data_IF_782705430887
#
_entry.id   IF_782705430887
#
_cell.length_a   1.000
_cell.length_b   1.000
_cell.length_c   1.000
_cell.angle_alpha   90.00
_cell.angle_beta   90.00
_cell.angle_gamma   90.00
#
_symmetry.space_group_name_H-M   'P 1'
#
loop_
_entity.id
_entity.type
_entity.pdbx_description
1 polymer ?
#
# COMPACT_ATOMS: atom_id res chain seq x y z
N UNK A 1 -7.39 6.10 -34.08
CA UNK A 1 -6.51 6.20 -33.25
C UNK A 1 -6.08 6.35 -31.59
N UNK A 2 -6.06 7.77 -31.28
CA UNK A 2 -5.49 7.86 -30.01
C UNK A 2 -6.50 6.98 -28.77
N UNK A 3 -7.99 7.05 -28.61
CA UNK A 3 -8.70 6.28 -27.97
C UNK A 3 -8.83 5.01 -28.39
N UNK A 4 -8.36 4.58 -29.28
CA UNK A 4 -7.93 3.08 -29.46
C UNK A 4 -6.89 2.62 -28.50
N UNK A 5 -5.95 3.65 -28.33
CA UNK A 5 -4.69 3.23 -27.90
C UNK A 5 -4.61 3.21 -26.09
N UNK A 6 -5.52 4.00 -26.10
CA UNK A 6 -6.19 4.14 -24.05
C UNK A 6 -6.74 3.10 -23.60
N UNK A 7 -7.88 2.55 -24.70
CA UNK A 7 -8.45 1.33 -24.75
C UNK A 7 -7.82 0.27 -24.68
N UNK A 8 -6.89 0.25 -25.36
CA UNK A 8 -5.54 -0.92 -25.26
C UNK A 8 -5.06 -0.95 -23.87
N UNK A 9 -4.59 0.28 -23.46
CA UNK A 9 -3.28 0.42 -22.57
C UNK A 9 -4.53 0.19 -21.26
N UNK A 10 -5.51 0.28 -21.00
CA UNK A 10 -6.66 0.02 -19.88
C UNK A 10 -7.09 -1.60 -19.89
N UNK A 11 -7.17 -1.99 -20.97
CA UNK A 11 -7.28 -3.91 -21.31
C UNK A 11 -6.17 -4.38 -20.85
N UNK A 12 -4.75 -3.55 -21.22
CA UNK A 12 -3.51 -4.56 -21.16
C UNK A 12 -3.17 -4.48 -19.42
N UNK A 13 -3.76 -3.77 -18.49
CA UNK A 13 -3.47 -2.69 -17.36
C UNK A 13 -4.52 -3.79 -16.79
N UNK A 14 -5.55 -4.23 -17.49
CA UNK A 14 -7.06 -5.05 -17.01
C UNK A 14 -6.63 -6.37 -16.64
N UNK A 15 -5.65 -7.19 -18.03
CA UNK A 15 -5.22 -8.30 -18.08
C UNK A 15 -3.94 -8.46 -17.19
N UNK A 16 -3.57 -7.77 -16.12
CA UNK A 16 -2.37 -7.91 -15.08
C UNK A 16 -3.13 -7.74 -13.80
N UNK A 17 -4.39 -7.33 -13.60
CA UNK A 17 -5.35 -7.37 -12.35
C UNK A 17 -5.61 -6.07 -11.77
N UNK A 18 -4.85 -4.83 -12.56
CA UNK A 18 -4.94 -3.74 -12.35
C UNK A 18 -5.91 -2.45 -13.30
N UNK A 19 -7.31 -2.55 -12.83
CA UNK A 19 -7.90 -1.67 -12.90
C UNK A 19 -7.91 -0.58 -12.90
N UNK A 20 -7.88 0.44 -13.89
CA UNK A 20 -7.84 1.60 -14.49
C UNK A 20 -9.17 2.00 -14.76
N UNK A 21 -9.68 3.00 -13.91
CA UNK A 21 -10.93 4.04 -14.10
C UNK A 21 -11.32 4.40 -15.10
N UNK A 22 -10.26 5.16 -15.92
CA UNK A 22 -10.44 6.23 -16.65
C UNK A 22 -8.71 6.87 -17.87
N UNK A 23 -9.19 7.19 -19.27
CA UNK A 23 -7.92 6.94 -19.93
C UNK A 23 -7.04 8.30 -19.36
N UNK A 24 -7.57 9.69 -18.48
CA UNK A 24 -6.95 10.90 -18.02
C UNK A 24 -6.26 10.14 -16.89
N UNK A 25 -6.55 8.84 -16.13
CA UNK A 25 -5.71 8.39 -14.92
C UNK A 25 -4.31 7.73 -16.02
N UNK A 26 -4.73 7.00 -16.86
CA UNK A 26 -2.97 6.12 -17.77
C UNK A 26 -2.28 8.17 -17.64
N UNK A 27 -2.66 8.58 -18.14
CA UNK A 27 -1.97 10.08 -18.35
C UNK A 27 -1.30 10.85 -16.85
N UNK A 28 -1.62 10.82 -16.44
CA UNK A 28 -1.58 11.06 -14.89
C UNK A 28 -0.53 10.01 -14.30
N UNK A 29 -0.43 9.15 -14.36
CA UNK A 29 0.10 7.86 -14.03
C UNK A 29 1.86 7.77 -14.69
N UNK A 30 1.44 7.95 -15.88
CA UNK A 30 2.95 7.87 -16.81
C UNK A 30 3.37 9.42 -16.18
N UNK A 31 2.99 10.31 -15.70
CA UNK A 31 3.96 11.65 -15.06
C UNK A 31 4.08 11.56 -13.64
N UNK A 32 3.63 10.38 -13.35
CA UNK A 32 4.26 9.93 -11.51
C UNK A 32 5.40 10.20 -11.65
N UNK A 33 6.05 10.89 -10.44
CA UNK A 33 7.55 10.99 -10.26
C UNK A 33 7.38 10.81 -8.59
N UNK A 34 6.52 10.92 -7.84
CA UNK A 34 6.13 10.85 -6.65
C UNK A 34 5.22 9.70 -5.98
N UNK A 35 5.32 8.77 -4.97
CA UNK A 35 4.38 7.93 -4.56
C UNK A 35 4.80 8.00 -2.90
N UNK A 36 3.41 7.98 -2.43
CA UNK A 36 3.41 8.40 -1.38
C UNK A 36 2.42 7.18 -1.16
N UNK A 37 2.70 6.44 -0.10
CA UNK A 37 2.39 5.04 0.75
C UNK A 37 1.83 5.27 1.96
N UNK A 38 0.87 4.43 2.28
CA UNK A 38 0.15 4.31 3.72
C UNK A 38 1.17 2.63 3.90
N UNK A 39 1.19 2.79 5.08
CA UNK A 39 1.84 1.66 5.70
C UNK A 39 0.75 0.09 5.87
N UNK A 40 0.18 0.52 6.96
CA UNK A 40 -0.83 -0.68 7.50
C UNK A 40 -1.82 -1.09 6.36
N UNK A 41 -2.05 -2.54 5.62
CA UNK A 41 -2.89 -2.62 4.60
C UNK A 41 -2.25 -2.44 2.85
N UNK A 42 -1.12 -1.85 3.03
CA UNK A 42 -0.62 -1.01 2.15
C UNK A 42 0.68 -1.87 1.70
N UNK A 43 1.80 -1.83 2.49
CA UNK A 43 3.16 -1.74 2.49
C UNK A 43 2.97 -3.38 3.21
N UNK A 44 2.34 -3.34 4.29
CA UNK A 44 2.44 -4.52 5.39
C UNK A 44 0.62 -5.06 5.03
N UNK A 45 0.61 -6.37 5.74
CA UNK A 45 -0.74 -7.11 5.55
C UNK A 45 -1.62 -6.61 6.70
N UNK A 46 -1.53 -5.52 7.16
CA UNK A 46 -2.48 -5.20 8.01
C UNK A 46 -2.94 -6.44 8.88
N UNK A 47 -1.75 -7.64 9.39
CA UNK A 47 -2.02 -8.82 10.39
C UNK A 47 -1.11 -8.88 10.88
N UNK A 48 -1.52 -8.40 12.71
CA UNK A 48 -0.03 -8.76 13.40
C UNK A 48 0.08 -10.00 13.63
N UNK A 49 1.23 -10.33 13.69
CA UNK A 49 1.47 -11.55 14.17
C UNK A 49 2.37 -11.54 15.14
N UNK A 50 2.99 -12.22 16.09
CA UNK A 50 3.97 -12.65 17.36
C UNK A 50 5.37 -12.52 16.75
N UNK A 51 6.17 -11.97 17.07
CA UNK A 51 7.29 -11.54 16.30
C UNK A 51 8.60 -12.31 17.36
N UNK A 52 8.42 -11.94 18.66
CA UNK A 52 9.27 -12.19 19.88
C UNK A 52 8.48 -12.73 21.23
N UNK A 53 9.29 -13.45 21.90
CA UNK A 53 8.99 -13.29 23.41
C UNK A 53 9.75 -13.22 24.22
N UNK A 54 10.09 -12.05 25.10
CA UNK A 54 11.67 -11.60 25.59
C UNK A 54 11.41 -11.63 27.27
N UNK A 55 12.42 -11.88 27.75
CA UNK A 55 12.63 -11.34 29.00
C UNK A 55 11.38 -11.76 30.24
N UNK A 56 11.27 -13.30 29.77
CA UNK A 56 10.26 -14.30 30.88
C UNK A 56 11.30 -15.28 31.64
N UNK A 57 10.57 -15.70 32.76
CA UNK A 57 11.09 -16.05 33.78
C UNK A 57 10.32 -16.91 33.56
N UNK A 58 9.41 -18.06 32.49
CA UNK A 58 9.00 -19.01 32.40
C UNK A 58 9.31 -19.43 30.93
N UNK A 59 8.52 -20.84 30.78
CA UNK A 59 8.84 -20.83 29.09
C UNK A 59 7.80 -20.35 28.25
N UNK A 60 8.17 -19.86 26.95
CA UNK A 60 7.99 -18.94 25.82
C UNK A 60 6.42 -19.37 25.79
N UNK A 61 5.95 -20.95 25.87
CA UNK A 61 4.72 -21.06 25.34
C UNK A 61 3.75 -20.90 26.75
N UNK A 62 4.34 -21.18 27.46
CA UNK A 62 3.64 -20.64 28.94
C UNK A 62 2.85 -19.20 29.03
N UNK A 63 3.77 -18.58 28.63
CA UNK A 63 3.67 -16.75 28.65
C UNK A 63 2.93 -16.69 27.41
N UNK A 64 2.59 -16.91 26.11
CA UNK A 64 2.06 -16.92 25.43
C UNK A 64 0.35 -17.23 25.74
N UNK A 65 0.56 -18.44 26.46
CA UNK A 65 -0.76 -19.45 26.74
C UNK A 65 -1.77 -18.16 27.46
N UNK A 66 -0.76 -17.65 28.72
CA UNK A 66 -1.40 -16.78 29.67
C UNK A 66 -1.58 -15.40 28.82
N UNK A 67 -1.14 -15.30 28.31
CA UNK A 67 -1.33 -14.05 27.26
C UNK A 67 -2.82 -14.31 26.11
N UNK A 68 -3.17 -15.17 25.46
CA UNK A 68 -3.82 -15.35 24.72
C UNK A 68 -5.18 -16.32 25.37
N UNK A 69 -4.81 -16.48 26.78
CA UNK A 69 -6.26 -17.07 27.87
C UNK A 69 -7.07 -15.35 28.24
N UNK A 70 -5.93 -14.81 28.46
CA UNK A 70 -6.17 -12.84 29.16
C UNK A 70 -7.04 -12.26 28.40
N UNK A 71 -6.70 -12.71 26.76
CA UNK A 71 -7.06 -11.87 26.00
C UNK A 71 -8.47 -12.20 25.30
N UNK A 72 -9.14 -13.69 25.89
CA UNK A 72 -9.81 -14.59 24.96
C UNK A 72 -11.18 -13.42 25.03
N UNK A 73 -11.37 -13.29 25.52
CA UNK A 73 -12.85 -11.42 25.36
C UNK A 73 -12.55 -10.74 24.06
N UNK A 74 -11.52 -10.01 23.73
CA UNK A 74 -11.14 -9.32 22.97
C UNK A 74 -11.05 -9.52 21.85
N UNK A 75 -12.24 -8.61 21.14
CA UNK A 75 -11.74 -8.46 19.48
C UNK A 75 -10.26 -8.11 19.00
N UNK A 76 -10.23 -7.32 19.85
CA UNK A 76 -8.88 -5.85 19.35
C UNK A 76 -7.75 -7.45 18.12
N UNK A 77 -7.15 -6.42 17.45
CA UNK A 77 -6.45 -7.33 16.34
C UNK A 77 -5.04 -7.96 17.16
N UNK A 78 -4.60 -7.18 18.23
CA UNK A 78 -3.37 -8.10 18.79
C UNK A 78 -3.73 -8.92 19.51
N UNK A 79 -5.41 -8.83 20.73
CA UNK A 79 -5.68 -10.41 20.98
C UNK A 79 -5.93 -11.52 19.76
N UNK A 80 -6.16 -11.39 18.86
CA UNK A 80 -6.56 -12.15 17.68
C UNK A 80 -5.46 -12.67 17.33
N UNK A 81 -4.08 -11.95 17.26
CA UNK A 81 -2.38 -12.16 17.14
C UNK A 81 -2.07 -13.32 18.03
N UNK A 82 -2.54 -13.00 19.60
CA UNK A 82 -1.69 -13.70 20.69
C UNK A 82 -2.62 -15.14 20.15
N UNK A 83 -3.98 -15.06 20.25
CA UNK A 83 -4.95 -16.24 20.20
C UNK A 83 -4.57 -17.19 19.10
N UNK A 84 -3.94 -16.54 17.69
CA UNK A 84 -3.31 -17.57 16.82
C UNK A 84 -1.87 -17.77 16.93
N UNK A 85 -1.14 -17.15 17.57
CA UNK A 85 -0.16 -17.63 17.80
C UNK A 85 -0.27 -18.83 19.00
N UNK A 86 -0.83 -18.71 19.88
CA UNK A 86 -1.22 -19.96 20.58
C UNK A 86 -1.53 -21.26 20.09
N UNK A 87 -2.12 -21.12 19.00
CA UNK A 87 -2.59 -21.90 17.63
C UNK A 87 -3.13 -23.24 18.39
N UNK A 88 -3.76 -23.38 20.01
CA UNK A 88 -4.55 -24.43 20.17
C UNK A 88 -5.82 -23.89 20.70
N UNK A 89 -7.14 -24.45 20.91
CA UNK A 89 -8.21 -24.00 21.14
C UNK A 89 -8.64 -23.43 22.58
N UNK A 90 -8.91 -21.86 22.83
CA UNK A 90 -9.07 -21.45 23.74
C UNK A 90 -10.10 -21.79 24.82
N UNK A 91 -9.84 -22.51 26.12
CA UNK A 91 -10.92 -23.02 26.61
C UNK A 91 -11.28 -21.93 27.86
N UNK A 92 -12.42 -21.22 27.89
CA UNK A 92 -12.76 -19.95 28.28
C UNK A 92 -13.05 -20.22 29.95
N UNK A 93 -13.82 -21.79 30.24
CA UNK A 93 -14.04 -21.88 31.27
C UNK A 93 -12.40 -21.38 32.57
N UNK A 94 -11.49 -22.07 31.85
CA UNK A 94 -10.46 -21.61 32.68
C UNK A 94 -10.02 -19.94 33.11
N UNK A 95 -10.93 -18.83 32.05
CA UNK A 95 -10.57 -17.64 32.74
C UNK A 95 -11.74 -16.86 33.17
N UNK A 96 -11.48 -16.59 34.64
CA UNK A 96 -12.50 -15.50 35.31
C UNK A 96 -12.05 -13.84 35.36
N UNK A 97 -13.05 -13.52 35.60
CA UNK A 97 -12.61 -12.23 36.74
C UNK A 97 -11.89 -11.02 35.32
N UNK A 98 -12.68 -10.96 34.45
CA UNK A 98 -12.04 -10.33 33.26
C UNK A 98 -12.29 -8.95 33.18
N UNK A 99 -11.16 -7.82 33.60
CA UNK A 99 -11.11 -6.79 33.43
C UNK A 99 -10.92 -6.24 32.10
N UNK A 100 -11.17 -5.56 31.17
CA UNK A 100 -10.90 -4.89 30.06
C UNK A 100 -10.59 -3.10 30.44
N UNK A 101 -9.77 -3.01 30.53
CA UNK A 101 -9.08 -1.65 30.99
C UNK A 101 -8.80 -1.00 29.53
N UNK A 102 -9.56 -0.09 28.84
CA UNK A 102 -9.56 0.64 27.36
C UNK A 102 -8.22 1.37 27.24
N UNK A 103 -7.60 1.02 26.18
CA UNK A 103 -6.07 1.94 25.90
C UNK A 103 -4.62 1.73 27.13
N UNK A 104 -5.57 0.61 27.59
CA UNK A 104 -4.31 -0.06 28.69
C UNK A 104 -3.75 -1.44 28.49
N UNK A 105 -5.13 -2.44 28.44
CA UNK A 105 -4.98 -4.12 28.32
C UNK A 105 -5.99 -4.72 28.88
N UNK A 106 -5.14 -5.80 29.85
CA UNK A 106 -6.56 -6.62 30.33
C UNK A 106 -6.06 -7.43 31.23
N UNK A 107 -6.90 -7.22 32.27
CA UNK A 107 -6.41 -7.86 33.73
C UNK A 107 -7.51 -9.21 33.95
N UNK A 108 -7.13 -10.56 34.07
CA UNK A 108 -8.16 -11.87 34.27
C UNK A 108 -7.42 -12.62 35.41
N UNK A 109 -8.19 -13.84 35.59
CA UNK A 109 -7.32 -15.00 36.10
C UNK A 109 -7.76 -15.81 35.51
N UNK A 110 -6.62 -16.43 35.01
CA UNK A 110 -6.40 -18.01 34.50
C UNK A 110 -5.84 -18.64 35.46
N UNK A 111 -6.71 -20.00 35.50
CA UNK A 111 -6.91 -21.16 36.56
C UNK A 111 -6.66 -20.44 37.82
N UNK A 112 -7.13 -19.71 37.98
CA UNK A 112 -7.46 -18.98 39.17
C UNK A 112 -5.77 -17.80 39.71
N UNK A 113 -5.01 -17.84 38.44
CA UNK A 113 -3.90 -17.01 38.81
C UNK A 113 -4.19 -15.56 38.33
N UNK A 114 -3.77 -14.38 38.64
CA UNK A 114 -4.10 -13.27 38.76
C UNK A 114 -3.03 -12.84 36.79
N UNK A 115 -3.50 -12.50 35.59
CA UNK A 115 -2.84 -12.40 34.68
C UNK A 115 -2.93 -10.83 34.11
N UNK A 116 -2.21 -10.06 33.77
CA UNK A 116 -2.04 -8.80 33.37
C UNK A 116 -1.59 -8.88 31.57
N UNK A 117 -2.18 -8.30 31.01
CA UNK A 117 -1.35 -8.27 29.81
C UNK A 117 -2.05 -6.95 29.06
N UNK A 118 -0.59 -6.06 28.43
CA UNK A 118 -1.13 -4.47 27.80
C UNK A 118 0.12 -4.22 27.85
N UNK A 119 0.12 -2.64 27.79
CA UNK A 119 1.15 -1.65 27.57
C UNK A 119 1.55 -1.09 28.65
N UNK A 120 3.13 -0.39 28.40
CA UNK A 120 3.70 0.28 29.95
C UNK A 120 2.75 1.02 31.30
N UNK A 121 1.31 2.03 30.26
CA UNK A 121 0.41 2.51 31.14
C UNK A 121 -0.33 1.24 32.33
N UNK A 122 -0.55 0.15 31.80
CA UNK A 122 -0.85 -1.10 32.37
C UNK A 122 -0.24 -1.44 33.84
N UNK A 123 1.14 -1.41 33.30
CA UNK A 123 2.31 -1.68 34.21
C UNK A 123 2.26 -0.96 35.17
N UNK A 124 2.35 0.45 34.71
CA UNK A 124 2.54 1.69 35.54
C UNK A 124 1.61 1.77 36.45
N UNK A 125 0.01 1.35 36.10
CA UNK A 125 -1.36 1.77 37.26
C UNK A 125 -0.77 0.17 38.11
N UNK A 126 -0.80 -0.95 37.69
CA UNK A 126 -0.09 -1.72 38.75
C UNK A 126 0.85 -1.71 39.53
N UNK A 127 1.67 -0.87 39.82
CA UNK A 127 2.92 -0.51 40.50
C UNK A 127 3.80 -1.77 40.24
N UNK A 128 3.90 -2.27 38.86
CA UNK A 128 4.95 -3.35 38.51
C UNK A 128 5.98 -2.62 37.39
N UNK A 129 7.09 -3.23 38.05
CA UNK A 129 8.51 -2.84 37.33
C UNK A 129 8.69 -3.33 35.51
N UNK A 130 8.66 -2.96 34.64
CA UNK A 130 9.13 -3.90 33.85
C UNK A 130 10.09 -3.29 33.31
N UNK A 131 10.78 -4.20 31.77
CA UNK A 131 11.81 -4.17 31.21
C UNK A 131 11.50 -3.64 30.10
N UNK A 132 12.09 -2.34 29.32
CA UNK A 132 11.99 -2.10 28.18
C UNK A 132 12.25 -2.85 26.58
N UNK A 133 11.48 -2.96 26.08
CA UNK A 133 11.95 -3.72 24.57
C UNK A 133 12.66 -2.96 23.87
N UNK A 134 13.57 -3.28 23.21
CA UNK A 134 14.25 -2.61 22.52
C UNK A 134 14.02 -3.16 20.73
N UNK A 135 13.43 -4.04 20.44
CA UNK A 135 12.51 -4.42 19.12
C UNK A 135 11.67 -3.68 18.84
N UNK A 136 11.43 -3.70 17.77
CA UNK A 136 10.20 -2.99 17.31
C UNK A 136 8.91 -3.71 17.09
N UNK A 137 7.88 -3.25 16.88
CA UNK A 137 6.90 -3.37 17.27
C UNK A 137 6.37 -3.20 18.25
N UNK A 138 4.53 -3.22 18.39
CA UNK A 138 3.92 -3.66 19.68
C UNK A 138 4.05 -4.11 20.44
N UNK A 139 4.44 -3.96 21.90
CA UNK A 139 4.59 -4.40 22.50
C UNK A 139 3.68 -4.86 23.98
N UNK A 140 3.40 -6.04 24.35
CA UNK A 140 2.82 -6.31 24.97
C UNK A 140 3.16 -7.02 26.70
N UNK A 141 3.06 -6.24 27.77
CA UNK A 141 3.67 -6.36 28.91
C UNK A 141 2.86 -7.45 29.20
N UNK A 142 3.49 -8.49 29.79
CA UNK A 142 2.96 -9.46 30.58
C UNK A 142 3.19 -9.47 32.33
N UNK A 143 2.65 -9.82 33.20
CA UNK A 143 2.49 -10.00 34.74
C UNK A 143 1.53 -10.81 35.20
N UNK A 144 2.42 -11.41 36.19
CA UNK A 144 1.66 -12.90 36.94
C UNK A 144 1.61 -12.73 38.37
N UNK A 145 0.67 -12.97 38.84
CA UNK A 145 0.49 -12.35 40.78
C UNK A 145 1.35 -11.54 40.75
N UNK A 146 1.00 -10.28 40.20
CA UNK A 146 1.85 -8.61 40.64
C UNK A 146 3.03 -8.84 40.13
N UNK A 147 4.04 -9.38 39.42
CA UNK A 147 5.12 -9.63 39.30
C UNK A 147 5.70 -9.73 37.77
N UNK A 148 6.01 -8.84 37.05
CA UNK A 148 6.61 -8.97 35.85
C UNK A 148 7.09 -10.60 35.61
N UNK A 149 6.42 -10.72 34.36
CA UNK A 149 6.91 -11.89 33.87
C UNK A 149 7.78 -12.14 32.26
N UNK A 150 7.47 -10.72 31.46
CA UNK A 150 8.19 -10.83 30.44
C UNK A 150 7.42 -9.99 29.36
N UNK A 151 7.37 -9.69 28.35
CA UNK A 151 6.74 -9.39 27.37
C UNK A 151 6.77 -10.45 25.73
N UNK A 152 5.38 -9.58 25.20
CA UNK A 152 5.51 -10.08 23.89
C UNK A 152 5.39 -9.62 22.78
N UNK A 153 6.19 -9.68 21.87
CA UNK A 153 6.45 -8.43 20.68
C UNK A 153 5.52 -8.88 19.51
N UNK A 154 4.49 -7.95 19.32
CA UNK A 154 3.82 -7.78 18.26
C UNK A 154 4.02 -7.07 16.57
N UNK A 155 4.00 -7.57 15.84
CA UNK A 155 4.70 -6.82 14.32
C UNK A 155 3.66 -7.26 13.49
N UNK A 156 3.34 -5.97 12.49
CA UNK A 156 2.92 -6.05 11.59
C UNK A 156 3.60 -6.59 10.09
N UNK A 157 3.12 -7.76 9.57
CA UNK A 157 4.00 -8.53 8.66
C UNK A 157 4.12 -7.76 7.54
N UNK A 158 5.02 -7.01 6.50
CA UNK A 158 5.73 -6.70 5.57
C UNK A 158 5.22 -7.68 4.51
N UNK A 159 4.24 -6.83 3.46
CA UNK A 159 3.99 -7.88 2.32
C UNK A 159 5.21 -8.74 1.38
N UNK A 160 4.81 -9.60 0.63
CA UNK A 160 5.59 -10.26 -0.28
C UNK A 160 5.69 -8.79 -1.31
N UNK A 161 7.26 -8.92 -1.71
CA UNK A 161 7.36 -7.96 -2.65
C UNK A 161 7.51 -6.67 -2.55
N UNK A 162 7.15 -6.18 -1.35
CA UNK A 162 6.98 -4.69 -1.00
C UNK A 162 8.17 -3.93 -1.22
N UNK A 163 9.31 -4.20 -0.47
CA UNK A 163 11.05 -3.82 -1.22
C UNK A 163 11.60 -4.28 -2.07
N UNK A 164 10.89 -5.22 -2.97
CA UNK A 164 11.26 -5.14 -4.57
C UNK A 164 10.25 -4.23 -4.84
N UNK A 165 9.16 -4.06 -4.66
CA UNK A 165 7.88 -2.93 -5.55
C UNK A 165 8.54 -1.30 -5.47
N UNK A 166 9.17 -1.05 -3.60
CA UNK A 166 10.30 0.14 -3.94
C UNK A 166 11.27 0.06 -5.08
N UNK A 167 12.11 -0.85 -4.83
CA UNK A 167 13.09 -1.00 -5.96
C UNK A 167 12.87 -0.78 -7.47
N UNK A 168 11.95 -1.51 -7.82
CA UNK A 168 11.38 -1.46 -9.48
C UNK A 168 10.87 0.55 -9.67
N UNK A 169 10.14 0.69 -8.24
CA UNK A 169 9.78 2.06 -8.78
C UNK A 169 11.18 3.01 -8.66
N UNK A 170 12.07 3.00 -8.08
CA UNK A 170 13.54 3.68 -8.40
C UNK A 170 13.72 3.51 -9.86
N UNK A 171 13.94 2.11 -10.32
CA UNK A 171 14.17 2.14 -11.64
C UNK A 171 13.56 2.25 -12.87
N UNK A 172 12.03 2.49 -12.45
CA UNK A 172 11.06 3.16 -13.10
C UNK A 172 10.78 4.50 -13.18
N UNK A 173 11.89 5.04 -12.52
CA UNK A 173 12.33 6.72 -12.51
C UNK A 173 11.40 7.47 -11.59
N UNK A 174 11.29 7.32 -10.22
CA UNK A 174 10.58 7.88 -9.18
C UNK A 174 11.53 8.25 -8.72
N UNK A 175 11.51 9.37 -8.23
CA UNK A 175 12.11 10.80 -7.68
C UNK A 175 12.26 10.25 -6.43
N UNK A 176 10.95 10.32 -5.51
CA UNK A 176 10.34 9.90 -4.17
C UNK A 176 9.45 9.33 -3.72
N UNK A 177 9.89 8.32 -3.19
CA UNK A 177 9.12 7.52 -2.31
C UNK A 177 9.10 7.94 -0.81
N UNK A 178 7.43 8.15 -0.08
CA UNK A 178 7.11 8.41 0.98
C UNK A 178 6.35 7.40 1.78
N UNK A 179 6.57 7.04 2.78
CA UNK A 179 5.20 6.42 3.34
C UNK A 179 4.76 6.97 4.91
N UNK A 180 3.19 7.24 5.09
CA UNK A 180 2.89 8.00 5.69
C UNK A 180 1.99 6.32 6.96
N UNK A 181 2.18 6.85 8.18
CA UNK A 181 1.82 6.08 9.28
C UNK A 181 1.67 6.90 10.88
N UNK A 182 0.31 6.23 11.55
CA UNK A 182 0.20 6.58 12.75
C UNK A 182 0.70 5.75 13.36
N UNK A 183 1.74 5.03 13.55
CA UNK A 183 3.20 3.96 14.15
C UNK A 183 3.65 5.41 14.93
N UNK A 184 4.47 4.79 16.09
CA UNK A 184 5.54 5.41 16.38
C UNK A 184 6.60 5.72 15.73
N UNK A 185 7.55 6.95 16.06
CA UNK A 185 8.61 7.17 14.85
C UNK A 185 8.99 5.97 14.85
N UNK A 186 9.71 5.12 16.18
CA UNK A 186 10.61 4.32 15.36
C UNK A 186 10.08 2.84 15.15
N UNK A 187 8.71 2.72 15.03
CA UNK A 187 8.44 1.66 14.04
C UNK A 187 8.41 2.33 12.75
N UNK A 188 7.86 3.03 12.64
CA UNK A 188 7.42 3.76 10.98
C UNK A 188 9.49 3.98 10.08
N UNK A 189 10.59 4.08 11.39
CA UNK A 189 11.83 4.65 11.16
C UNK A 189 12.46 3.20 10.36
N UNK A 190 12.16 1.71 11.14
CA UNK A 190 12.51 0.52 11.14
C UNK A 190 11.30 0.05 9.83
N UNK A 191 10.56 0.13 9.37
CA UNK A 191 10.28 -0.05 8.55
C UNK A 191 10.49 0.15 7.20
N UNK A 192 10.68 1.86 6.35
CA UNK A 192 11.29 2.51 5.96
C UNK A 192 12.38 2.49 5.34
N UNK A 193 13.66 1.84 6.71
CA UNK A 193 14.70 1.40 6.31
C UNK A 193 14.70 -0.42 5.65
N UNK A 194 13.76 -0.68 6.31
CA UNK A 194 13.73 -2.18 5.42
C UNK A 194 13.08 -2.08 4.14
N UNK A 195 12.02 -1.34 3.89
CA UNK A 195 11.87 -1.57 2.34
C UNK A 195 12.73 -0.35 1.29
N UNK A 196 13.32 0.07 1.88
CA UNK A 196 14.73 1.57 1.46
C UNK A 196 13.66 2.43 0.87
N UNK A 197 12.55 3.01 1.69
CA UNK A 197 11.46 4.25 1.46
C UNK A 197 12.37 5.15 1.88
N UNK A 198 12.72 6.36 0.80
CA UNK A 198 13.41 7.75 1.15
C UNK A 198 12.88 8.58 2.57
N UNK A 199 11.42 8.53 2.79
CA UNK A 199 10.76 9.56 3.53
C UNK A 199 9.92 8.67 4.58
N UNK A 200 9.57 8.98 5.48
CA UNK A 200 8.59 8.66 6.42
C UNK A 200 8.23 9.85 7.43
N UNK A 201 7.02 9.70 7.71
CA UNK A 201 6.17 10.58 8.82
C UNK A 201 5.10 9.84 9.29
N UNK A 202 5.83 9.77 10.77
CA UNK A 202 5.27 8.97 12.01
C UNK A 202 3.93 9.71 12.33
N UNK A 203 3.69 9.17 13.48
CA UNK A 203 1.97 9.50 14.74
C UNK A 203 0.95 10.31 14.13
N UNK A 204 0.92 9.95 12.98
CA UNK A 204 -0.03 11.11 11.75
C UNK A 204 -1.46 10.38 12.47
N UNK A 205 -1.98 11.32 12.96
CA UNK A 205 -3.69 11.29 12.35
C UNK A 205 -4.24 11.31 11.01
N UNK A 206 -5.55 10.46 11.12
CA UNK A 206 -6.34 10.80 9.63
C UNK A 206 -6.03 12.31 9.00
N UNK A 207 -6.48 13.04 9.54
CA UNK A 207 -6.49 14.52 9.17
C UNK A 207 -4.58 15.18 8.54
N UNK A 208 -3.79 14.39 9.14
CA UNK A 208 -2.70 14.90 9.19
C UNK A 208 -2.02 14.44 7.95
N UNK A 209 -2.03 13.04 7.71
CA UNK A 209 -2.17 12.32 6.21
C UNK A 209 -2.72 13.25 5.28
N UNK A 210 -3.46 14.01 5.59
CA UNK A 210 -4.39 14.76 4.23
C UNK A 210 -3.08 16.37 3.90
N UNK A 211 -3.27 16.69 5.15
CA UNK A 211 -2.33 17.98 5.57
C UNK A 211 -0.67 17.73 4.72
N UNK A 212 0.17 16.25 4.84
CA UNK A 212 1.38 16.03 3.96
C UNK A 212 0.76 15.90 3.00
N UNK A 213 0.04 15.14 2.65
CA UNK A 213 -0.08 14.55 0.76
C UNK A 213 -0.13 16.28 0.15
N UNK A 214 -1.00 17.73 0.65
CA UNK A 214 -1.41 18.58 0.10
C UNK A 214 0.16 19.41 0.31
N UNK A 215 1.29 18.97 1.38
CA UNK A 215 2.70 19.94 1.53
C UNK A 215 3.52 19.32 0.34
N UNK A 216 3.22 17.66 0.05
CA UNK A 216 4.05 17.09 -0.89
C UNK A 216 3.56 17.55 -2.35
N UNK A 217 2.11 17.77 -2.59
CA UNK A 217 1.76 18.41 -3.72
C UNK A 217 2.38 20.13 -3.90
N UNK A 218 2.25 21.04 -3.18
CA UNK A 218 2.81 22.24 -3.27
C UNK A 218 4.30 22.28 -3.65
N UNK A 219 5.22 21.03 -3.29
CA UNK A 219 6.77 20.75 -3.35
C UNK A 219 6.48 20.27 -4.95
N UNK A 220 6.03 19.87 -5.16
CA UNK A 220 6.62 19.69 -6.52
C UNK A 220 6.71 20.51 -8.01
N UNK A 221 7.07 20.05 -9.01
CA UNK A 221 6.83 20.48 -10.19
C UNK A 221 5.38 20.56 -10.70
N UNK A 222 4.95 21.39 -11.02
CA UNK A 222 3.36 21.37 -11.77
C UNK A 222 3.46 19.90 -13.29
N UNK A 223 4.51 19.70 -13.63
CA UNK A 223 4.75 18.47 -14.46
C UNK A 223 4.70 17.23 -13.70
N UNK A 224 4.92 17.11 -12.93
CA UNK A 224 5.67 15.85 -11.90
C UNK A 224 3.99 15.65 -11.74
N UNK A 225 3.69 14.38 -11.28
CA UNK A 225 2.53 14.00 -10.42
C UNK A 225 2.61 12.95 -9.14
N UNK A 226 1.65 12.78 -8.31
CA UNK A 226 2.23 12.02 -7.16
C UNK A 226 0.63 11.31 -6.81
N UNK A 227 1.54 9.79 -6.55
CA UNK A 227 0.33 8.76 -6.70
C UNK A 227 0.07 9.04 -5.12
N UNK A 228 -1.00 8.50 -4.63
CA UNK A 228 -1.13 8.63 -3.27
C UNK A 228 -1.62 6.69 -3.17
N UNK A 229 -1.29 5.66 -2.53
CA UNK A 229 -1.32 4.24 -2.42
C UNK A 229 -1.69 4.19 -1.13
N UNK A 230 -3.17 3.41 -0.64
CA UNK A 230 -3.88 3.09 0.23
C UNK A 230 -4.56 1.85 0.24
N UNK A 231 -5.27 1.24 1.28
CA UNK A 231 -6.09 -0.09 1.30
C UNK A 231 -7.27 0.59 1.76
N UNK A 232 -7.23 1.29 3.06
CA UNK A 232 -8.62 1.69 3.67
C UNK A 232 -9.57 2.60 3.91
N UNK A 233 -10.82 2.53 4.95
CA UNK A 233 -11.58 3.81 4.51
C UNK A 233 -11.33 5.11 5.29
N UNK A 234 -9.89 4.95 6.18
CA UNK A 234 -9.46 5.57 6.63
C UNK A 234 -8.26 6.59 5.53
N UNK A 235 -7.85 6.17 4.65
CA UNK A 235 -7.31 6.72 3.53
C UNK A 235 -8.01 7.62 2.16
N UNK A 236 -9.43 7.31 2.22
CA UNK A 236 -10.47 7.37 1.39
C UNK A 236 -10.14 9.26 0.64
N UNK A 237 -9.97 9.87 2.15
CA UNK A 237 -9.70 11.73 1.75
C UNK A 237 -8.35 11.45 0.93
N UNK A 238 -7.68 10.95 1.19
CA UNK A 238 -5.98 10.87 0.87
C UNK A 238 -5.82 10.50 -0.57
N UNK A 239 -6.35 9.64 -0.67
CA UNK A 239 -6.85 8.93 -2.65
C UNK A 239 -7.33 9.52 -3.42
N UNK A 240 -8.52 10.56 -2.81
CA UNK A 240 -9.14 11.55 -3.76
C UNK A 240 -8.32 13.03 -3.68
N UNK A 241 -7.60 13.03 -2.93
CA UNK A 241 -6.57 14.24 -2.61
C UNK A 241 -5.40 14.89 -3.53
N UNK A 242 -4.95 13.34 -3.81
CA UNK A 242 -3.60 13.02 -4.12
C UNK A 242 -3.83 13.43 -5.85
N UNK A 243 -3.14 13.88 -6.80
CA UNK A 243 -2.96 13.84 -8.11
C UNK A 243 -3.66 12.30 -8.77
N UNK A 244 -3.07 11.56 -8.24
CA UNK A 244 -4.22 9.85 -8.22
C UNK A 244 -3.82 9.20 -7.07
N UNK A 245 -5.02 8.55 -7.04
CA UNK A 245 -4.97 7.58 -6.03
C UNK A 245 -5.26 6.00 -6.75
N UNK A 246 -4.52 5.16 -5.38
CA UNK A 246 -4.15 3.66 -5.86
C UNK A 246 -4.78 3.13 -4.55
N UNK A 247 -6.07 2.07 -4.71
CA UNK A 247 -6.32 1.06 -3.65
C UNK A 247 -5.62 -0.12 -3.91
N UNK A 248 -5.12 -0.71 -3.08
CA UNK A 248 -5.08 -2.18 -2.79
C UNK A 248 -6.45 -2.50 -2.81
N UNK A 249 -6.78 -3.35 -3.62
CA UNK A 249 -8.42 -4.07 -4.35
C UNK A 249 -8.58 -5.28 -3.13
N UNK A 250 -7.70 -6.14 -2.71
CA UNK A 250 -8.48 -7.42 -2.14
C UNK A 250 -8.65 -7.51 -0.44
N UNK A 251 -8.38 -6.26 -0.09
CA UNK A 251 -8.91 -5.83 1.08
C UNK A 251 -9.05 -4.47 1.31
N UNK A 252 -9.16 -4.19 0.76
CA UNK A 252 -9.83 -2.94 0.10
C UNK A 252 -11.16 -2.34 0.93
N UNK A 253 -11.22 -1.66 1.02
CA UNK A 253 -13.06 -0.96 1.61
C UNK A 253 -13.48 -0.26 0.38
N UNK A 254 -14.76 -0.82 0.54
CA UNK A 254 -15.60 -0.29 -0.95
C UNK A 254 -15.61 0.89 -1.04
N UNK A 255 -15.13 2.22 0.08
CA UNK A 255 -14.89 3.54 0.34
C UNK A 255 -13.54 3.32 -0.47
N UNK A 256 -12.34 2.96 -0.27
CA UNK A 256 -11.25 3.28 -0.97
C UNK A 256 -11.27 2.62 -2.21
N UNK A 257 -11.78 1.60 -2.88
CA UNK A 257 -12.29 1.23 -4.21
C UNK A 257 -12.93 2.35 -4.71
N UNK A 258 -13.86 2.89 -4.20
CA UNK A 258 -14.77 3.75 -4.94
C UNK A 258 -13.95 5.22 -4.46
N UNK A 259 -13.62 5.84 -3.86
CA UNK A 259 -12.64 6.86 -4.25
C UNK A 259 -10.94 7.12 -4.74
N UNK A 260 -10.33 5.62 -5.31
CA UNK A 260 -9.24 5.66 -5.77
C UNK A 260 -9.76 5.63 -7.40
N UNK A 261 -8.76 6.10 -8.03
CA UNK A 261 -8.42 6.19 -10.25
C UNK A 261 -7.98 4.66 -10.70
N UNK A 262 -7.09 3.76 -9.31
CA UNK A 262 -7.08 2.65 -9.62
C UNK A 262 -6.92 1.81 -8.90
N UNK A 263 -7.31 0.70 -8.86
CA UNK A 263 -7.40 -0.60 -7.92
C UNK A 263 -6.13 -1.88 -8.47
N UNK A 264 -5.35 -2.29 -7.58
CA UNK A 264 -4.75 -3.34 -7.45
C UNK A 264 -5.66 -4.64 -7.25
N UNK A 265 -5.81 -5.34 -8.01
CA UNK A 265 -6.65 -6.74 -7.60
C UNK A 265 -6.31 -7.75 -6.42
N UNK A 266 -4.93 -7.81 -6.78
CA UNK A 266 -4.68 -9.18 -6.00
C UNK A 266 -3.84 -8.65 -4.95
N UNK A 267 -3.56 -6.92 -4.28
CA UNK A 267 -2.80 -6.55 -3.56
C UNK A 267 -1.18 -6.61 -3.24
N UNK A 268 -0.41 -7.10 -4.58
CA UNK A 268 0.60 -7.19 -4.94
C UNK A 268 1.35 -5.70 -5.22
N UNK A 269 2.22 -5.10 -3.98
CA UNK A 269 2.81 -3.75 -4.74
C UNK A 269 3.41 -3.90 -5.79
N UNK A 270 4.28 -4.84 -6.27
CA UNK A 270 4.94 -4.82 -7.68
C UNK A 270 4.31 -4.27 -8.47
N UNK A 271 2.87 -4.70 -8.44
CA UNK A 271 1.77 -4.12 -9.80
C UNK A 271 2.09 -2.25 -9.78
N UNK A 272 2.15 -2.11 -8.70
CA UNK A 272 2.19 0.15 -8.77
C UNK A 272 3.33 0.39 -9.76
N UNK A 273 4.21 -0.28 -9.50
CA UNK A 273 6.02 -0.42 -10.57
C UNK A 273 5.09 -0.57 -12.02
N UNK A 274 4.19 -2.07 -12.04
CA UNK A 274 3.64 -2.47 -13.93
C UNK A 274 2.94 -1.61 -13.99
N UNK A 275 1.73 -0.95 -13.22
CA UNK A 275 0.79 -0.13 -13.60
C UNK A 275 1.51 0.89 -14.71
N UNK A 276 2.72 2.06 -13.70
CA UNK A 276 3.65 3.05 -14.21
C UNK A 276 3.85 2.94 -15.53
N UNK A 277 4.64 1.67 -15.63
CA UNK A 277 5.47 1.45 -16.76
C UNK A 277 4.69 0.75 -17.90
N UNK A 278 3.21 0.20 -17.59
CA UNK A 278 1.64 0.41 -18.68
C UNK A 278 1.88 1.43 -19.32
N UNK A 279 1.34 2.25 -18.10
CA UNK A 279 0.90 4.10 -18.58
C UNK A 279 1.84 4.67 -19.35
N UNK A 280 3.14 4.80 -18.87
CA UNK A 280 4.26 5.53 -19.77
C UNK A 280 4.14 4.62 -21.28
N UNK A 281 3.99 3.32 -21.49
CA UNK A 281 4.46 3.05 -22.93
C UNK A 281 2.71 3.29 -23.76
N UNK A 282 2.02 2.88 -22.76
CA UNK A 282 0.62 3.63 -23.60
C UNK A 282 0.70 5.04 -24.69
N UNK A 283 1.16 6.22 -23.48
CA UNK A 283 1.56 7.30 -23.88
C UNK A 283 2.67 7.67 -24.64
N UNK A 284 3.93 6.67 -24.80
CA UNK A 284 4.27 6.30 -26.11
C UNK A 284 3.82 6.26 -26.71
N UNK A 285 3.04 4.82 -27.47
CA UNK A 285 2.87 4.59 -28.37
C UNK A 285 1.33 5.87 -29.24
N UNK A 286 0.66 6.33 -28.09
CA UNK A 286 -0.37 7.74 -28.21
C UNK A 286 0.28 8.62 -29.13
N UNK A 287 1.80 9.09 -28.48
CA UNK A 287 2.42 10.44 -29.10
C UNK A 287 3.23 9.39 -30.85
N UNK A 288 3.51 8.29 -30.72
CA UNK A 288 3.93 7.20 -31.74
C UNK A 288 3.33 7.76 -32.90
N UNK A 289 1.55 7.33 -32.60
CA UNK A 289 0.75 7.45 -33.62
C UNK A 289 0.77 8.57 -34.08
N UNK A 290 0.57 10.08 -33.18
CA UNK A 290 0.43 11.38 -33.22
C UNK A 290 1.44 11.95 -34.27
N UNK A 291 2.66 11.41 -34.03
CA UNK A 291 3.70 12.05 -34.55
C UNK A 291 3.60 11.89 -36.56
N UNK A 292 3.80 10.02 -36.14
CA UNK A 292 3.28 9.51 -37.68
C UNK A 292 2.37 10.24 -38.65
N UNK A 293 1.40 10.42 -38.15
CA UNK A 293 -0.13 10.68 -38.63
C UNK A 293 0.15 12.10 -38.61
N UNK A 294 0.77 12.95 -38.18
CA UNK A 294 0.81 14.40 -38.44
C UNK A 294 1.89 14.49 -39.75
N UNK A 295 3.09 13.70 -39.28
CA UNK A 295 4.00 13.69 -40.20
C UNK A 295 4.05 13.24 -41.48
N UNK A 296 2.77 12.50 -41.60
CA UNK A 296 2.54 11.72 -43.31
C UNK A 296 1.93 12.73 -43.84
N UNK A 297 0.56 13.44 -43.39
CA UNK A 297 -0.40 14.19 -43.74
C UNK A 297 0.56 15.87 -44.00
N UNK A 298 1.72 15.84 -43.43
CA UNK A 298 2.55 17.33 -44.05
C UNK A 298 3.12 16.84 -44.90
N UNK A 299 3.85 16.00 -45.26
CA UNK A 299 4.55 15.07 -46.29
C UNK A 299 3.24 15.15 -47.35
N UNK A 300 2.12 15.07 -47.37
CA UNK A 300 1.30 14.97 -48.46
C UNK A 300 0.61 16.46 -48.85
N UNK A 301 0.40 17.12 -47.66
CA UNK A 301 0.61 18.56 -48.10
C UNK A 301 1.57 19.13 -49.27
N UNK A 302 2.81 18.97 -48.63
CA UNK A 302 3.86 19.39 -49.34
C UNK A 302 4.24 18.98 -50.93
N UNK A 303 3.95 17.43 -51.24
CA UNK A 303 3.88 17.25 -52.37
C UNK A 303 2.86 17.50 -53.02
N UNK A 304 1.72 17.77 -52.64
CA UNK A 304 0.18 18.23 -53.11
C UNK A 304 0.58 19.53 -53.96
N UNK A 305 1.34 20.51 -52.98
CA UNK A 305 1.76 21.66 -53.06
C UNK A 305 2.33 21.73 -54.30
N UNK A 306 3.36 21.17 -54.71
CA UNK A 306 4.43 20.83 -55.73
C UNK A 306 4.10 20.33 -56.98
N UNK A 307 2.73 19.58 -56.76
CA UNK A 307 1.72 19.35 -57.92
C UNK A 307 2.09 17.68 -58.07
N UNK A 308 2.85 16.76 -57.23
CA UNK A 308 3.04 15.57 -57.20
C UNK A 308 2.03 14.52 -57.14
N UNK A 309 1.55 14.82 -56.10
CA UNK A 309 0.35 14.28 -55.15
C UNK A 309 -0.81 13.68 -56.36
N UNK A 310 -1.30 12.51 -55.72
CA UNK A 310 -2.28 11.98 -56.71
C UNK A 310 -3.80 11.70 -55.43
N UNK A 311 -4.82 11.53 -56.07
CA UNK A 311 -5.72 10.87 -55.08
C UNK A 311 -5.50 9.84 -54.60
N UNK A 312 -4.57 8.38 -55.03
CA UNK A 312 -4.33 7.43 -54.09
C UNK A 312 -3.04 7.84 -52.30
N UNK A 313 -2.62 8.63 -53.06
CA UNK A 313 -1.56 9.41 -51.98
C UNK A 313 -2.47 9.85 -50.90
N UNK A 314 -3.46 10.47 -50.86
CA UNK A 314 -4.71 11.14 -50.56
C UNK A 314 -5.63 10.42 -49.65
N UNK A 315 -5.58 8.92 -50.49
CA UNK A 315 -6.38 7.98 -49.46
C UNK A 315 -5.48 7.40 -48.56
N UNK A 316 -4.31 7.15 -48.75
CA UNK A 316 -3.44 6.31 -48.13
C UNK A 316 -2.86 7.09 -46.77
N UNK A 317 -2.82 8.45 -46.90
CA UNK A 317 -2.68 9.22 -45.97
C UNK A 317 -3.45 9.56 -45.16
N UNK A 318 -4.50 9.09 -45.22
CA UNK A 318 -6.19 9.06 -44.71
C UNK A 318 -6.47 7.45 -43.89
N UNK A 319 -6.51 6.93 -44.92
CA UNK A 319 -6.80 5.24 -44.38
C UNK A 319 -6.26 4.53 -43.97
N UNK A 320 -4.65 4.46 -44.56
CA UNK A 320 -3.69 3.33 -44.56
C UNK A 320 -2.69 4.21 -43.41
N UNK A 321 -2.79 5.50 -43.00
CA UNK A 321 -2.20 5.64 -41.75
C UNK A 321 -2.88 5.39 -40.79
N UNK A 322 -4.32 5.39 -40.75
CA UNK A 322 -4.96 4.83 -39.59
C UNK A 322 -5.18 3.58 -39.47
N UNK A 323 -5.26 2.70 -40.60
CA UNK A 323 -4.87 1.17 -40.14
C UNK A 323 -3.28 0.66 -39.40
N UNK A 324 -2.81 1.85 -40.11
CA UNK A 324 -1.23 1.66 -39.11
C UNK A 324 -1.02 1.63 -37.51
N UNK A 325 -2.08 3.25 -37.55
CA UNK A 325 -1.64 3.16 -36.16
C UNK A 325 -2.58 2.64 -35.19
N UNK A 326 -3.41 1.92 -35.95
CA UNK A 326 -3.87 0.85 -35.31
C UNK A 326 -3.88 -0.57 -34.51
N UNK A 327 -2.80 -1.25 -35.56
CA UNK A 327 -2.36 -2.02 -35.47
C UNK A 327 -0.97 -1.41 -34.32
N UNK A 328 -0.20 -0.49 -34.39
CA UNK A 328 0.31 0.00 -33.13
C UNK A 328 -0.36 0.08 -31.93
N UNK A 329 -1.36 0.61 -31.70
CA UNK A 329 -1.77 0.07 -30.41
C UNK A 329 -2.55 -0.54 -30.31
N UNK A 330 -2.47 -1.94 -30.84
CA UNK A 330 -2.69 -3.47 -30.26
C UNK A 330 -1.08 -3.34 -29.34
N UNK A 331 -0.08 -2.68 -29.47
CA UNK A 331 1.14 -3.49 -28.85
C UNK A 331 0.63 -2.93 -27.16
N UNK A 332 0.07 -2.15 -27.08
CA UNK A 332 -0.42 -1.56 -25.62
C UNK A 332 -1.15 -2.83 -25.05
N UNK A 333 -1.24 -3.34 -25.55
CA UNK A 333 -2.45 -4.85 -24.82
C UNK A 333 -0.96 -6.20 -24.40
N UNK A 334 -0.18 -5.98 -25.35
CA UNK A 334 1.33 -7.06 -24.99
C UNK A 334 2.32 -6.34 -23.68
N UNK A 335 1.49 -6.03 -22.57
CA UNK A 335 2.49 -6.16 -21.31
C UNK A 335 3.15 -6.68 -20.50
N UNK A 336 3.15 -8.48 -20.41
CA UNK A 336 3.70 -9.20 -19.75
C UNK A 336 4.94 -9.25 -19.74
N UNK A 337 5.56 -8.76 -20.32
CA UNK A 337 7.60 -8.99 -20.22
C UNK A 337 7.80 -6.78 -19.77
N UNK A 338 6.65 -6.33 -18.66
CA UNK A 338 7.33 -5.06 -18.35
C UNK A 338 7.61 -4.88 -16.75
#
# INVERSE_FOLDING_TARGET
SIPLSFFAGIGGASNQGILVKGSNYLETLAQTKYVVFDKTGTMTQGVFEVSGIHHNEMPDEKLLEYAALAECSSSHPISKSLQKAYGKPIDRNRVTDIEEISGNGVIAKVDGISVAAGNTKLMNRLGIAYQDCHHVGTVVHMAIDGKYAGHILISDIIKPHAKEAIAELKKAGISKTVMLTGDSKRVADQVAEELGIQEVYSELLPADKVSRVEELLNQKSEKDKLAFVGDGINDAPVLSRADIGIAMGALGSDAAIEAADIVLMDDDPLKISKAIKIARKCIRIVYENIYFAIGIKVLCLILGALGIANMWMAIFADVGVMIIAVLNAIRTLFVKNL
#
